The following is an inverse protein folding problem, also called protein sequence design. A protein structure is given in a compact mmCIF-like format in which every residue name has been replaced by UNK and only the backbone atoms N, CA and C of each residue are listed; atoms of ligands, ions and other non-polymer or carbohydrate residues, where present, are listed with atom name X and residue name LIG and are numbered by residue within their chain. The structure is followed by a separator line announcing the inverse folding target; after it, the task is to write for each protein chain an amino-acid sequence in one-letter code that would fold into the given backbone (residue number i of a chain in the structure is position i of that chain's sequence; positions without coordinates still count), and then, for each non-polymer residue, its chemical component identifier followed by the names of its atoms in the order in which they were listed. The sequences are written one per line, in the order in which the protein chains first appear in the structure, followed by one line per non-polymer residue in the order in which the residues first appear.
data_IF_971319544313
#
_entry.id   IF_971319544313
#
_cell.length_a   1.000
_cell.length_b   1.000
_cell.length_c   1.000
_cell.angle_alpha   90.00
_cell.angle_beta   90.00
_cell.angle_gamma   90.00
#
_symmetry.space_group_name_H-M   'P 1'
#
loop_
_entity.id
_entity.type
_entity.pdbx_description
1 polymer ?
#
# COMPACT_ATOMS: atom_id res chain seq x y z
N UNK A 1 4.10 16.42 13.06
CA UNK A 1 2.51 17.33 12.77
C UNK A 1 1.89 15.39 11.93
N UNK A 2 0.47 15.91 12.33
CA UNK A 2 -0.73 15.05 12.17
C UNK A 2 -0.63 15.67 10.17
N UNK A 3 -1.23 14.54 9.29
CA UNK A 3 -1.26 15.06 8.26
C UNK A 3 -2.66 15.08 7.96
N UNK A 4 -3.05 15.88 7.24
CA UNK A 4 -4.73 15.96 6.99
C UNK A 4 -4.96 15.64 5.84
N UNK A 5 -5.57 14.64 5.55
CA UNK A 5 -6.00 13.87 4.01
C UNK A 5 -7.37 14.15 3.56
N UNK A 6 -7.71 13.91 2.67
CA UNK A 6 -9.14 14.01 1.85
C UNK A 6 -10.10 12.96 2.54
N UNK A 7 -9.62 11.98 3.55
CA UNK A 7 -10.14 10.99 4.18
C UNK A 7 -10.27 11.45 5.84
N UNK A 8 -10.05 12.78 5.71
CA UNK A 8 -10.40 13.11 7.34
C UNK A 8 -9.16 12.93 7.99
N UNK A 9 -9.18 13.45 9.66
CA UNK A 9 -8.60 13.35 10.49
C UNK A 9 -9.43 13.21 11.59
N UNK A 10 -9.32 12.19 12.32
CA UNK A 10 -8.92 10.80 12.20
C UNK A 10 -10.21 9.84 10.52
N UNK A 11 -9.63 8.88 10.00
CA UNK A 11 -10.82 8.81 8.86
C UNK A 11 -10.69 7.41 9.29
N UNK A 12 -11.93 6.72 9.05
CA UNK A 12 -13.08 5.79 9.13
C UNK A 12 -12.54 4.60 8.14
N UNK A 13 -11.99 3.36 9.10
CA UNK A 13 -11.94 2.46 7.95
C UNK A 13 -13.04 1.24 8.84
N UNK A 14 -14.14 1.31 7.92
CA UNK A 14 -15.60 0.19 8.11
C UNK A 14 -16.09 -0.27 6.68
N UNK A 15 -16.50 -1.43 6.69
CA UNK A 15 -17.67 -1.56 5.56
C UNK A 15 -18.48 -0.71 5.23
N UNK A 16 -18.92 -0.21 4.16
CA UNK A 16 -19.91 0.27 4.08
C UNK A 16 -20.73 0.37 2.33
N UNK A 17 -22.08 0.25 2.44
CA UNK A 17 -22.76 0.54 1.24
C UNK A 17 -22.49 1.17 0.32
N UNK A 18 -21.95 0.42 -0.94
CA UNK A 18 -21.83 1.68 -2.59
C UNK A 18 -20.33 1.74 -1.94
N UNK A 19 -19.37 1.12 -1.94
CA UNK A 19 -17.76 1.87 -1.23
C UNK A 19 -17.40 2.62 -2.46
N UNK A 20 -16.82 3.48 -2.07
CA UNK A 20 -15.95 4.51 -3.43
C UNK A 20 -14.07 3.65 -3.12
N UNK A 21 -13.69 3.28 -2.16
CA UNK A 21 -12.63 2.69 -1.45
C UNK A 21 -12.43 1.20 -1.53
N UNK A 22 -11.46 0.48 -1.86
CA UNK A 22 -11.16 -0.76 -1.28
C UNK A 22 -11.06 -1.13 0.12
N UNK A 23 -10.47 0.04 0.90
CA UNK A 23 -10.76 -0.59 2.15
C UNK A 23 -11.87 -0.06 3.15
N UNK A 24 -13.14 0.15 1.72
CA UNK A 24 -14.31 -0.42 2.92
C UNK A 24 -15.21 -0.63 2.00
N UNK A 25 -14.93 -2.04 1.52
CA UNK A 25 -15.18 -3.67 1.23
C UNK A 25 -14.93 -4.79 2.52
N UNK A 26 -15.58 -6.11 2.19
CA UNK A 26 -14.90 -6.56 3.10
C UNK A 26 -13.76 -7.79 2.41
N UNK A 27 -13.70 -7.35 1.09
CA UNK A 27 -12.93 -7.62 0.55
C UNK A 27 -11.24 -8.25 0.79
N UNK A 28 -10.67 -8.98 0.33
CA UNK A 28 -8.85 -8.64 0.59
C UNK A 28 -8.30 -7.74 -0.08
N UNK A 29 -7.32 -7.05 0.82
CA UNK A 29 -6.84 -5.56 0.44
C UNK A 29 -5.39 -6.32 0.63
N UNK A 30 -5.03 -6.47 -0.94
CA UNK A 30 -3.54 -7.13 -0.99
C UNK A 30 -2.42 -5.63 -0.15
N UNK A 31 -1.05 -6.56 0.20
CA UNK A 31 -0.15 -5.62 0.44
C UNK A 31 0.03 -4.13 -0.20
N UNK A 32 -0.37 -3.10 0.33
CA UNK A 32 0.00 -1.73 -0.60
C UNK A 32 0.93 -0.54 0.49
N UNK A 33 1.49 0.31 0.03
CA UNK A 33 1.64 1.84 0.52
C UNK A 33 0.53 2.48 0.78
N UNK A 34 -0.19 3.35 1.04
CA UNK A 34 -1.07 4.41 1.17
C UNK A 34 -0.95 5.71 0.44
N UNK A 35 -1.37 6.01 -0.65
CA UNK A 35 -1.43 7.60 -1.03
C UNK A 35 0.07 7.49 -2.14
N UNK A 36 0.60 6.56 -2.89
CA UNK A 36 1.32 6.64 -3.62
C UNK A 36 1.69 7.85 -4.80
N UNK A 37 0.34 8.04 -5.09
CA UNK A 37 0.10 9.40 -5.86
C UNK A 37 0.25 10.47 -5.93
N UNK A 38 1.11 10.63 -4.40
CA UNK A 38 1.20 11.90 -3.78
C UNK A 38 2.84 12.12 -3.67
N UNK A 39 3.21 13.35 -4.12
CA UNK A 39 4.87 13.72 -4.24
C UNK A 39 5.82 13.14 -2.83
N UNK A 40 4.55 13.55 -1.90
CA UNK A 40 5.55 13.41 -0.51
C UNK A 40 4.23 12.31 0.12
N UNK A 41 4.36 10.87 -0.01
CA UNK A 41 3.69 9.80 0.34
C UNK A 41 3.33 10.35 2.42
N UNK A 42 2.34 9.74 3.01
CA UNK A 42 2.31 9.91 4.63
C UNK A 42 3.71 9.49 5.04
N UNK A 43 3.98 9.55 5.62
CA UNK A 43 5.41 9.19 6.74
C UNK A 43 4.69 8.10 7.57
N UNK A 44 4.00 8.39 8.59
CA UNK A 44 3.74 7.24 9.78
C UNK A 44 2.25 7.17 9.44
N UNK A 45 1.76 5.78 9.24
CA UNK A 45 -0.08 5.51 9.44
C UNK A 45 0.11 4.78 10.78
N UNK A 46 -1.31 5.16 11.84
CA UNK A 46 -1.69 4.57 13.13
C UNK A 46 -2.95 4.19 12.86
N UNK A 47 -3.65 2.78 12.59
CA UNK A 47 -4.50 1.85 12.60
C UNK A 47 -4.75 1.58 14.13
N UNK A 48 -6.06 2.28 14.24
CA UNK A 48 -6.75 2.22 16.23
C UNK A 48 -7.92 1.52 15.76
N UNK A 49 -7.37 0.06 16.28
CA UNK A 49 -8.66 -0.56 16.41
C UNK A 49 -9.95 -0.24 17.24
N UNK A 50 -11.14 -0.16 17.03
CA UNK A 50 -12.41 -0.04 17.99
C UNK A 50 -13.19 -1.20 18.23
N UNK A 51 -13.46 -2.42 16.46
CA UNK A 51 -14.10 -2.90 16.84
C UNK A 51 -13.27 -3.93 15.64
N UNK A 52 -13.72 -5.49 16.11
CA UNK A 52 -12.76 -6.62 14.94
C UNK A 52 -13.57 -7.95 15.65
N UNK A 53 -14.83 -7.75 15.59
CA UNK A 53 -15.77 -9.44 16.28
C UNK A 53 -15.59 -9.93 14.88
N UNK A 54 -15.22 -9.66 13.49
CA UNK A 54 -15.69 -10.18 12.50
C UNK A 54 -15.01 -11.40 12.14
N UNK A 55 -15.74 -12.35 11.68
CA UNK A 55 -14.45 -13.62 10.82
C UNK A 55 -13.83 -13.55 9.77
N UNK A 56 -12.27 -13.69 10.27
CA UNK A 56 -11.18 -13.28 8.75
C UNK A 56 -10.45 -11.58 9.40
N UNK A 57 -9.94 -10.76 8.40
CA UNK A 57 -10.04 -9.22 8.58
C UNK A 57 -8.73 -9.32 9.24
N UNK A 58 -7.56 -10.51 8.94
CA UNK A 58 -6.75 -10.39 9.47
C UNK A 58 -5.53 -9.25 8.97
N UNK A 59 -4.98 -8.73 9.43
CA UNK A 59 -4.06 -7.71 9.43
C UNK A 59 -2.53 -8.10 8.64
N UNK A 60 -2.05 -7.62 7.43
CA UNK A 60 -0.89 -8.33 7.20
C UNK A 60 0.29 -7.10 7.11
N UNK A 61 1.61 -7.39 6.76
CA UNK A 61 2.88 -6.33 6.70
C UNK A 61 3.88 -6.92 6.11
N UNK A 62 4.34 -6.39 5.39
CA UNK A 62 6.17 -6.33 4.61
C UNK A 62 6.88 -5.43 5.04
N UNK A 63 8.08 -5.76 5.09
CA UNK A 63 8.96 -4.80 5.37
C UNK A 63 9.55 -4.55 4.06
N UNK A 64 8.93 -3.22 3.26
CA UNK A 64 9.25 -3.24 1.39
C UNK A 64 10.80 -3.34 1.14
N UNK A 65 11.51 -2.45 2.25
CA UNK A 65 12.91 -2.44 1.84
C UNK A 65 13.94 -4.02 2.07
N UNK A 66 13.21 -4.73 3.33
CA UNK A 66 13.75 -5.92 2.84
C UNK A 66 13.72 -6.63 1.80
N UNK A 67 12.36 -6.38 0.91
CA UNK A 67 12.16 -6.65 -0.21
C UNK A 67 12.85 -6.06 -0.84
N UNK A 68 13.41 -5.00 -1.35
CA UNK A 68 14.07 -4.34 -2.10
C UNK A 68 15.44 -4.26 -2.12
N UNK A 69 15.82 -5.13 -0.95
CA UNK A 69 17.29 -5.54 -0.59
C UNK A 69 17.37 -6.61 -1.06
N UNK A 70 16.73 -7.33 -1.05
CA UNK A 70 16.55 -8.84 -1.49
C UNK A 70 17.16 -8.83 -3.15
N UNK A 71 15.83 -8.27 -3.71
CA UNK A 71 15.89 -7.59 -5.09
C UNK A 71 17.91 -7.39 -5.67
N UNK A 72 17.98 -6.47 -4.95
CA UNK A 72 19.51 -5.35 -4.92
C UNK A 72 20.40 -6.90 -4.94
N UNK A 73 20.22 -7.52 -3.92
CA UNK A 73 21.19 -8.44 -3.94
C UNK A 73 21.44 -9.77 -5.02
N UNK A 74 20.30 -10.17 -5.25
CA UNK A 74 19.75 -11.09 -5.88
C UNK A 74 19.29 -11.43 -7.48
N UNK A 75 18.43 -10.39 -7.26
CA UNK A 75 17.79 -10.06 -8.32
C UNK A 75 18.17 -9.02 -9.27
N UNK A 76 18.78 -8.52 -9.68
CA UNK A 76 19.61 -7.18 -10.03
C UNK A 76 19.22 -6.62 -11.31
N UNK A 77 18.57 -7.10 -12.52
CA UNK A 77 17.78 -6.79 -13.34
C UNK A 77 16.38 -6.37 -12.90
N UNK A 78 15.96 -6.91 -12.26
CA UNK A 78 14.05 -7.02 -11.69
C UNK A 78 14.34 -5.45 -10.96
N UNK A 79 15.67 -5.38 -9.79
CA UNK A 79 15.83 -4.23 -8.90
C UNK A 79 15.80 -2.71 -10.05
N UNK A 80 16.75 -3.23 -11.06
CA UNK A 80 17.29 -1.98 -12.13
C UNK A 80 15.82 -1.36 -12.35
N UNK A 81 14.96 -2.58 -12.82
CA UNK A 81 13.87 -2.29 -13.05
C UNK A 81 12.51 -1.22 -12.41
N UNK A 82 12.58 -1.50 -11.49
CA UNK A 82 11.66 -1.09 -10.00
C UNK A 82 12.54 0.25 -10.06
N UNK A 83 14.08 0.56 -10.01
CA UNK A 83 14.09 1.45 -9.23
C UNK A 83 14.30 2.53 -10.08
N UNK A 84 14.73 2.18 -12.22
CA UNK A 84 14.35 3.09 -13.28
C UNK A 84 13.36 3.59 -14.16
N UNK A 85 12.20 2.41 -13.88
CA UNK A 85 11.08 2.59 -14.53
C UNK A 85 10.36 3.67 -14.04
N UNK A 86 10.17 4.63 -14.70
CA UNK A 86 8.61 5.72 -14.18
C UNK A 86 7.23 5.00 -14.57
N UNK A 87 6.81 4.64 -13.46
CA UNK A 87 4.99 4.41 -13.75
C UNK A 87 3.84 5.45 -13.16
N UNK A 88 2.49 5.76 -13.82
CA UNK A 88 1.96 6.18 -13.62
C UNK A 88 1.28 5.77 -12.17
N UNK A 89 1.13 6.45 -10.89
CA UNK A 89 -0.06 6.48 -10.07
C UNK A 89 -0.75 7.89 -10.09
N UNK A 90 -2.02 6.83 -10.05
CA UNK A 90 -3.28 7.60 -10.46
C UNK A 90 -4.47 7.21 -9.13
N UNK A 91 -5.14 8.76 -8.45
CA UNK A 91 -6.72 8.50 -7.87
C UNK A 91 -7.02 9.34 -8.68
N UNK A 92 -8.58 9.01 -8.76
CA UNK A 92 -9.58 9.41 -9.28
C UNK A 92 -10.94 9.90 -8.20
N UNK A 93 -10.93 10.82 -7.90
CA UNK A 93 -12.14 11.10 -6.62
C UNK A 93 -13.29 11.95 -7.37
N UNK A 94 -14.11 11.06 -7.36
CA UNK A 94 -15.17 11.98 -8.74
C UNK A 94 -16.32 12.81 -7.29
N UNK A 95 -16.28 12.37 -6.00
CA UNK A 95 -16.72 13.24 -5.01
C UNK A 95 -16.42 14.18 -5.01
N UNK A 96 -15.24 14.77 -4.74
CA UNK A 96 -13.65 15.82 -4.70
C UNK A 96 -13.62 16.55 -6.21
N UNK A 97 -14.22 15.87 -7.49
CA UNK A 97 -13.82 16.18 -9.13
C UNK A 97 -12.19 16.06 -8.56
N UNK A 98 -11.64 15.29 -8.45
CA UNK A 98 -9.93 15.70 -8.24
C UNK A 98 -9.52 14.48 -8.72
N UNK A 99 -8.61 15.02 -9.52
CA UNK A 99 -7.50 13.52 -10.19
C UNK A 99 -6.15 13.81 -9.53
N UNK A 100 -5.63 12.91 -8.91
CA UNK A 100 -4.08 12.81 -9.13
C UNK A 100 -3.31 11.89 -9.31
N UNK A 101 -1.98 12.72 -10.12
CA UNK A 101 -0.98 11.99 -10.68
C UNK A 101 0.12 11.95 -10.55
N UNK A 102 1.12 10.89 -10.29
CA UNK A 102 2.16 10.86 -10.11
C UNK A 102 3.07 9.91 -10.59
N UNK A 103 3.97 10.23 -11.48
CA UNK A 103 5.29 9.76 -11.91
C UNK A 103 6.44 9.00 -11.06
N UNK A 104 6.52 7.92 -10.37
CA UNK A 104 7.94 7.65 -9.87
C UNK A 104 7.85 6.35 -10.41
N UNK A 105 9.20 5.70 -10.03
CA UNK A 105 9.75 4.15 -9.75
C UNK A 105 9.26 3.63 -8.63
N UNK A 106 8.98 2.48 -8.70
CA UNK A 106 8.31 1.66 -7.13
C UNK A 106 8.82 1.76 -6.27
N UNK A 107 10.32 1.60 -6.33
CA UNK A 107 11.74 1.80 -5.56
C UNK A 107 12.14 2.85 -5.58
N UNK A 108 11.94 4.09 -5.10
CA UNK A 108 12.71 5.50 -4.64
C UNK A 108 14.04 5.42 -3.95
N UNK A 109 14.78 5.67 -4.57
CA UNK A 109 16.18 6.37 -3.94
C UNK A 109 16.62 7.67 -3.32
N UNK A 110 17.27 7.88 -2.89
CA UNK A 110 18.03 8.75 -2.57
C UNK A 110 18.93 9.29 -3.34
N UNK A 111 19.59 10.79 -2.71
CA UNK A 111 20.99 10.87 -3.82
C UNK A 111 22.25 10.25 -3.50
N UNK A 112 22.25 9.57 -2.35
CA UNK A 112 23.28 8.79 -1.75
C UNK A 112 22.93 7.26 -2.34
N UNK A 113 22.26 6.85 -3.28
CA UNK A 113 21.29 5.29 -3.64
C UNK A 113 20.66 4.53 -2.11
N UNK A 114 20.21 5.38 -1.00
CA UNK A 114 19.75 4.23 -0.15
C UNK A 114 18.36 4.55 -0.43
N UNK A 115 17.22 3.62 0.22
CA UNK A 115 16.41 3.42 0.13
C UNK A 115 15.44 4.62 0.58
N UNK A 116 14.47 5.28 -0.44
CA UNK A 116 13.64 6.66 0.19
C UNK A 116 12.20 6.24 0.33
N UNK A 117 11.30 5.53 -0.35
CA UNK A 117 10.22 4.81 -0.41
C UNK A 117 10.18 4.18 -1.18
N UNK A 118 9.04 3.22 -1.33
CA UNK A 118 8.37 1.93 -1.84
C UNK A 118 6.76 2.57 -2.19
N UNK A 119 6.48 3.08 -3.38
CA UNK A 119 5.56 2.82 -3.70
C UNK A 119 4.84 1.37 -4.61
N UNK A 120 3.77 1.25 -3.90
CA UNK A 120 2.65 0.10 -4.09
C UNK A 120 1.69 0.20 -4.00
N UNK A 121 0.69 0.18 -4.99
CA UNK A 121 -0.95 0.02 -4.63
C UNK A 121 -1.47 -0.46 -6.22
N UNK A 122 -2.07 -1.72 -6.05
CA UNK A 122 -2.23 -2.05 -7.35
C UNK A 122 -4.04 -1.40 -7.64
N UNK A 123 -4.44 -1.22 -6.51
CA UNK A 123 -5.49 0.13 -7.19
C UNK A 123 -5.37 1.65 -7.73
N UNK A 124 -3.84 1.86 -6.94
CA UNK A 124 -3.52 3.18 -7.55
C UNK A 124 -2.71 3.06 -8.85
N UNK A 125 -2.47 2.34 -9.66
CA UNK A 125 -1.85 2.02 -10.50
C UNK A 125 -2.25 2.00 -11.30
N UNK A 126 -2.01 3.46 -12.61
CA UNK A 126 -2.44 3.80 -13.31
C UNK A 126 -1.92 3.02 -14.98
N UNK A 127 -2.28 3.43 -16.13
CA UNK A 127 -1.64 2.63 -17.17
C UNK A 127 -0.64 2.66 -17.69
N UNK A 128 0.69 1.78 -17.37
CA UNK A 128 1.66 1.84 -17.57
C UNK A 128 2.40 2.27 -18.98
N UNK A 129 2.89 3.33 -18.82
CA UNK A 129 3.62 3.68 -20.49
C UNK A 129 4.78 3.70 -19.97
N UNK A 130 5.35 2.67 -20.08
CA UNK A 130 6.84 2.30 -20.86
C UNK A 130 7.24 1.71 -21.93
N UNK A 131 8.43 1.88 -22.62
CA UNK A 131 8.76 1.42 -23.87
C UNK A 131 8.31 -0.04 -24.17
N UNK A 132 7.53 -0.07 -25.49
CA UNK A 132 6.89 -1.51 -25.33
C UNK A 132 7.79 -2.43 -25.68
N UNK A 133 9.31 -2.13 -26.45
CA UNK A 133 10.57 -3.42 -26.07
C UNK A 133 10.79 -3.55 -24.34
N UNK A 134 10.22 -2.77 -23.69
CA UNK A 134 10.52 -3.01 -22.44
C UNK A 134 9.69 -3.17 -21.26
N UNK A 135 7.88 -3.54 -21.80
CA UNK A 135 6.85 -3.96 -21.40
C UNK A 135 6.96 -4.85 -20.69
N UNK A 136 7.38 -6.07 -21.46
CA UNK A 136 6.96 -7.45 -20.74
C UNK A 136 7.84 -7.68 -19.83
N UNK A 137 9.20 -7.40 -19.80
CA UNK A 137 10.16 -7.27 -18.85
C UNK A 137 10.03 -6.89 -17.48
N UNK A 138 9.08 -5.51 -17.98
CA UNK A 138 8.26 -4.30 -16.57
C UNK A 138 7.57 -5.38 -15.97
N UNK A 139 6.64 -5.61 -16.68
CA UNK A 139 5.03 -6.60 -16.28
C UNK A 139 6.17 -7.61 -15.11
N UNK A 140 6.84 -8.85 -15.78
CA UNK A 140 7.39 -10.01 -15.19
C UNK A 140 8.05 -9.30 -14.15
N UNK A 141 8.98 -8.44 -13.56
CA UNK A 141 9.72 -7.69 -12.77
C UNK A 141 8.40 -7.03 -11.75
N UNK A 142 7.59 -6.55 -11.92
CA UNK A 142 6.15 -6.28 -11.10
C UNK A 142 5.71 -7.15 -10.47
N UNK A 143 5.56 -8.70 -11.65
CA UNK A 143 4.61 -9.58 -10.80
C UNK A 143 5.62 -10.23 -9.96
N UNK A 144 6.73 -10.22 -10.14
CA UNK A 144 8.07 -10.52 -9.70
C UNK A 144 7.68 -10.35 -7.93
N UNK A 145 8.12 -8.97 -7.75
CA UNK A 145 7.62 -8.30 -7.00
C UNK A 145 6.67 -8.13 -6.28
N UNK A 146 5.64 -8.40 -6.60
CA UNK A 146 4.17 -8.49 -6.08
C UNK A 146 3.99 -10.03 -5.39
N UNK A 147 4.83 -11.21 -5.90
CA UNK A 147 4.34 -12.45 -5.27
C UNK A 147 5.31 -12.19 -4.10
N UNK A 148 6.92 -11.54 -4.21
CA UNK A 148 7.39 -11.26 -2.70
C UNK A 148 6.57 -10.92 -1.64
N UNK A 149 5.60 -10.14 -2.06
CA UNK A 149 5.08 -9.18 -0.82
C UNK A 149 3.44 -10.34 -0.47
N UNK A 150 3.77 -11.20 -0.90
CA UNK A 150 2.60 -12.44 -0.58
C UNK A 150 3.28 -13.83 0.15
N UNK A 151 5.05 -13.61 -0.08
CA UNK A 151 5.77 -14.91 0.74
C UNK A 151 5.75 -14.25 1.97
N UNK A 152 5.43 -15.84 2.93
CA UNK A 152 5.47 -16.16 4.12
C UNK A 152 7.55 -15.48 4.59
N UNK A 153 8.26 -15.64 3.72
CA UNK A 153 9.67 -15.04 4.56
C UNK A 153 9.34 -13.71 4.71
N UNK A 154 8.63 -12.92 3.96
CA UNK A 154 8.67 -11.20 4.07
C UNK A 154 7.35 -10.63 5.08
N UNK A 155 6.35 -11.92 4.70
CA UNK A 155 5.12 -11.18 5.27
C UNK A 155 4.79 -12.02 6.57
N UNK A 156 4.24 -10.90 7.68
CA UNK A 156 4.07 -11.24 8.80
C UNK A 156 2.19 -10.62 8.75
N UNK A 157 1.05 -11.75 9.32
CA UNK A 157 -0.02 -11.57 9.57
C UNK A 157 -0.20 -11.85 10.69
N UNK A 158 -1.04 -11.18 11.13
CA UNK A 158 -1.55 -10.44 12.83
C UNK A 158 -3.14 -10.14 12.86
N UNK A 159 -3.99 -10.80 14.27
CA UNK A 159 -4.89 -9.64 14.02
C UNK A 159 -4.77 -8.74 15.56
N UNK A 160 -5.73 -7.77 15.09
CA UNK A 160 -5.90 -6.15 15.88
C UNK A 160 -7.11 -6.89 16.91
N UNK A 161 -6.90 -6.90 18.05
CA UNK A 161 -7.66 -6.59 19.11
C UNK A 161 -8.49 -5.26 19.34
N UNK A 162 -9.80 -5.37 19.53
CA UNK A 162 -10.21 -3.59 20.09
C UNK A 162 -9.22 -3.10 21.18
N UNK A 163 -8.59 -1.95 21.24
CA UNK A 163 -7.97 -1.07 21.51
C UNK A 163 -6.24 -1.17 21.28
N UNK A 164 -6.34 -1.95 20.43
CA UNK A 164 -5.19 -2.32 19.57
C UNK A 164 -4.60 -0.83 18.67
N UNK A 165 -3.51 -0.80 18.85
CA UNK A 165 -2.93 0.72 17.58
C UNK A 165 -1.65 -0.03 17.36
N UNK A 166 -2.17 -0.13 15.72
CA UNK A 166 -0.68 -0.46 14.88
C UNK A 166 -0.12 0.42 13.95
N UNK A 167 1.05 0.78 14.32
CA UNK A 167 1.52 2.19 13.77
C UNK A 167 3.27 1.49 12.82
N UNK A 168 3.13 1.99 11.72
CA UNK A 168 4.00 1.83 10.71
C UNK A 168 4.44 3.11 9.80
N UNK A 169 5.72 3.04 9.13
CA UNK A 169 6.34 3.92 8.44
C UNK A 169 5.57 3.24 6.77
N UNK A 170 4.81 4.05 6.95
CA UNK A 170 4.25 3.84 5.35
C UNK A 170 4.91 4.07 4.21
N UNK A 171 5.94 4.57 4.11
CA UNK A 171 7.04 4.94 3.05
C UNK A 171 8.11 3.35 2.58
N UNK A 172 7.88 3.30 3.76
CA UNK A 172 8.55 1.37 4.09
C UNK A 172 7.86 0.11 4.27
N UNK A 173 6.83 0.09 5.05
CA UNK A 173 6.16 -0.87 5.36
C UNK A 173 4.58 -1.02 4.10
N UNK A 174 4.87 -1.65 3.49
CA UNK A 174 3.65 -2.33 2.89
C UNK A 174 2.34 -2.98 3.63
N UNK A 175 0.74 -2.76 3.43
CA UNK A 175 0.32 -3.19 4.56
C UNK A 175 -1.07 -3.67 3.64
N UNK A 176 -2.07 -4.66 4.62
CA UNK A 176 -2.85 -5.39 4.07
C UNK A 176 -3.59 -5.77 4.93
N UNK A 177 -4.78 -6.46 4.23
CA UNK A 177 -5.59 -7.38 5.25
C UNK A 177 -6.23 -8.48 4.35
N UNK A 178 -6.51 -9.33 5.28
CA UNK A 178 -7.43 -10.64 4.49
C UNK A 178 -9.08 -10.32 4.32
N UNK A 179 -9.90 -10.61 3.59
CA UNK A 179 -11.00 -11.02 3.70
C UNK A 179 -11.79 -10.71 5.18
N UNK A 180 -12.77 -10.65 4.79
CA UNK A 180 -13.56 -11.02 6.04
C UNK A 180 -15.26 -11.10 5.93
N UNK A 181 -16.06 -11.67 7.00
CA UNK A 181 -17.41 -12.11 6.70
C UNK A 181 -18.13 -11.07 7.55
N UNK A 182 -18.58 -9.83 6.35
CA UNK A 182 -19.33 -8.55 7.10
C UNK A 182 -20.48 -9.05 8.34
N UNK A 183 -21.39 -10.59 7.55
CA UNK A 183 -22.25 -11.12 8.14
C UNK A 183 -21.72 -11.45 10.01
N UNK A 184 -20.73 -11.98 10.25
CA UNK A 184 -20.14 -13.01 11.23
C UNK A 184 -19.75 -11.61 12.14
N UNK A 185 -20.26 -10.51 12.54
CA UNK A 185 -19.36 -9.49 13.02
C UNK A 185 -19.11 -7.90 12.74
N UNK A 186 -18.77 -6.98 14.11
CA UNK A 186 -18.32 -5.94 13.36
C UNK A 186 -17.33 -5.99 13.10
N UNK A 187 -16.64 -4.83 12.10
CA UNK A 187 -14.24 -4.58 12.28
C UNK A 187 -14.80 -2.74 11.79
N UNK A 188 -13.79 -2.25 12.94
CA UNK A 188 -13.98 -1.27 12.96
C UNK A 188 -12.71 -0.22 13.37
N UNK A 189 -11.94 0.47 12.47
CA UNK A 189 -10.78 0.99 12.63
C UNK A 189 -10.70 2.41 12.06
N UNK A 190 -9.90 2.86 12.99
CA UNK A 190 -9.79 4.47 13.01
C UNK A 190 -7.96 4.68 12.48
N UNK A 191 -8.47 5.13 11.06
CA UNK A 191 -6.85 5.36 10.70
C UNK A 191 -6.89 6.86 10.77
N UNK A 192 -4.58 7.24 10.86
CA UNK A 192 -4.33 8.57 11.28
C UNK A 192 -3.23 8.76 10.45
N UNK A 193 -2.84 9.75 10.09
CA UNK A 193 -1.52 10.00 9.40
C UNK A 193 -0.53 11.06 9.90
N UNK A 194 0.62 10.72 10.33
CA UNK A 194 1.97 11.64 10.60
C UNK A 194 2.88 11.85 9.66
N UNK A 195 3.79 13.08 9.31
CA UNK A 195 4.87 13.43 8.93
C UNK A 195 5.97 13.01 9.44
#
# INVERSE_FOLDING_TARGET
HHRETFFGTPFEVINIPKPNNTAYTADALRNHTDLPYFEYAPGYQFLHCLINDASGGKSSVVDGFAVANHLKRKEKDVYSLLTKTYVKFKDTDYTQKAIRVLHSPIITLTKDNDFNDIRFSMAAMGIIDVNPKKMKKFYEAYQYFASLLQNNKFKIDFRLEAGDIFCFNNRRVLHGRTEFDPNSGNRHLQGYYIE
#
